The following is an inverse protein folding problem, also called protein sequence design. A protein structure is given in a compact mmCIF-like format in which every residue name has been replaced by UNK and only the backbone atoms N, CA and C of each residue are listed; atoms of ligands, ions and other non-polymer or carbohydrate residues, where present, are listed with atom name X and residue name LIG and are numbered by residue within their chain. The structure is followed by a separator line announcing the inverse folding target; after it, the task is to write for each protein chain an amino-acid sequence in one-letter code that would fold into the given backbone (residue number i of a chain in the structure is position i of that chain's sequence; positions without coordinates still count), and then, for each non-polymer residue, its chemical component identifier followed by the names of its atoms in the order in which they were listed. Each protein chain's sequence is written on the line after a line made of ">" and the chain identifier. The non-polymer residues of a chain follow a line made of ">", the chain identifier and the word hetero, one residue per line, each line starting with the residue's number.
data_IF_997685143032
#
_entry.id   IF_997685143032
#
_cell.length_a   1.000
_cell.length_b   1.000
_cell.length_c   1.000
_cell.angle_alpha   90.00
_cell.angle_beta   90.00
_cell.angle_gamma   90.00
#
_symmetry.space_group_name_H-M   'P 1'
#
loop_
_entity.id
_entity.type
_entity.pdbx_description
1 polymer ?
#
# COMPACT_ATOMS: atom_id res chain seq x y z
N UNK A 1 -27.88 -56.67 -23.60
CA UNK A 1 -28.16 -56.27 -21.93
C UNK A 1 -26.54 -55.70 -21.32
N UNK A 2 -26.04 -55.11 -21.33
CA UNK A 2 -24.52 -54.85 -20.49
C UNK A 2 -25.25 -53.70 -20.05
N UNK A 3 -25.09 -53.67 -18.35
CA UNK A 3 -24.63 -52.39 -17.66
C UNK A 3 -23.03 -52.37 -17.38
N UNK A 4 -23.06 -50.94 -17.52
CA UNK A 4 -21.15 -50.59 -17.27
C UNK A 4 -21.60 -50.40 -15.46
N UNK A 5 -20.15 -50.85 -15.04
CA UNK A 5 -19.52 -51.07 -13.63
C UNK A 5 -19.24 -49.31 -13.47
N UNK A 6 -19.74 -48.47 -12.44
CA UNK A 6 -19.41 -47.49 -12.14
C UNK A 6 -17.45 -47.43 -11.34
N UNK A 7 -16.61 -46.24 -12.37
CA UNK A 7 -15.24 -45.57 -11.11
C UNK A 7 -15.98 -44.88 -10.24
N UNK A 8 -14.63 -46.07 -9.20
CA UNK A 8 -14.70 -45.13 -7.85
C UNK A 8 -14.43 -43.79 -7.71
N UNK A 9 -14.78 -42.68 -6.71
CA UNK A 9 -14.69 -41.99 -6.38
C UNK A 9 -13.01 -41.63 -5.90
N UNK A 10 -12.08 -41.38 -5.93
CA UNK A 10 -10.74 -40.75 -5.53
C UNK A 10 -10.98 -39.64 -5.77
N UNK A 11 -11.36 -38.84 -4.59
CA UNK A 11 -11.32 -37.28 -4.15
C UNK A 11 -9.81 -36.93 -3.37
N UNK A 12 -8.90 -36.68 -4.40
CA UNK A 12 -7.66 -36.03 -4.20
C UNK A 12 -7.67 -34.28 -3.96
N UNK A 13 -8.75 -33.90 -3.30
CA UNK A 13 -8.52 -32.30 -2.65
C UNK A 13 -6.98 -32.18 -2.66
N UNK A 14 -6.09 -31.84 -3.29
CA UNK A 14 -4.96 -30.76 -3.45
C UNK A 14 -5.60 -29.74 -3.38
N UNK A 15 -5.66 -28.50 -2.29
CA UNK A 15 -5.94 -27.07 -2.31
C UNK A 15 -4.37 -26.90 -3.14
N UNK A 16 -4.59 -26.07 -4.73
CA UNK A 16 -3.04 -25.84 -5.24
C UNK A 16 -2.39 -24.77 -4.08
N UNK A 17 -0.50 -24.95 -4.14
CA UNK A 17 0.20 -24.39 -3.66
C UNK A 17 -0.23 -22.75 -3.59
N UNK A 18 -0.34 -22.22 -2.49
CA UNK A 18 -1.00 -20.96 -2.25
C UNK A 18 0.32 -20.18 -2.44
N UNK A 19 -0.04 -19.64 -3.42
CA UNK A 19 1.30 -18.48 -4.53
C UNK A 19 0.97 -17.10 -3.48
N UNK A 20 1.89 -17.20 -2.34
CA UNK A 20 1.76 -15.98 -1.52
C UNK A 20 2.91 -14.73 -2.43
N UNK A 21 2.97 -14.91 -3.55
CA UNK A 21 2.84 -14.04 -4.43
C UNK A 21 2.07 -12.72 -4.79
N UNK A 22 0.79 -13.02 -4.38
CA UNK A 22 -0.30 -12.43 -5.14
C UNK A 22 -1.25 -11.44 -3.47
N UNK A 23 -0.52 -12.10 -2.52
CA UNK A 23 -0.85 -11.50 -1.55
C UNK A 23 -1.71 -10.10 -1.18
N UNK A 24 -1.17 -9.05 -1.62
CA UNK A 24 -1.38 -7.60 -1.92
C UNK A 24 -3.06 -7.58 -2.91
N UNK A 25 -3.22 -8.28 -3.98
CA UNK A 25 -4.23 -8.31 -4.47
C UNK A 25 -5.63 -8.92 -3.64
N UNK A 26 -5.12 -10.21 -3.91
CA UNK A 26 -5.91 -11.64 -3.30
C UNK A 26 -6.28 -11.84 -1.87
N UNK A 27 -5.29 -10.74 -0.73
CA UNK A 27 -5.77 -10.93 0.06
C UNK A 27 -6.04 -9.10 0.94
N UNK A 28 -5.03 -8.35 0.63
CA UNK A 28 -5.20 -7.50 1.51
C UNK A 28 -5.68 -6.68 1.05
N UNK A 29 -6.45 -6.20 -0.09
CA UNK A 29 -7.30 -5.55 -0.91
C UNK A 29 -8.42 -6.00 -1.53
N UNK A 30 -8.11 -7.50 -1.37
CA UNK A 30 -9.66 -7.93 -1.19
C UNK A 30 -10.37 -7.29 0.08
N UNK A 31 -11.93 -6.68 -0.25
CA UNK A 31 -13.03 -6.60 0.26
C UNK A 31 -13.85 -7.47 0.45
N UNK A 32 -14.52 -7.69 1.67
CA UNK A 32 -16.00 -8.94 1.48
C UNK A 32 -16.76 -8.01 1.66
N UNK A 33 -17.67 -8.00 0.13
CA UNK A 33 -19.27 -7.34 0.43
C UNK A 33 -20.08 -7.60 1.83
N UNK A 34 -20.47 -6.74 2.74
CA UNK A 34 -21.74 -6.98 3.38
C UNK A 34 -23.28 -6.54 2.89
N UNK A 35 -23.20 -5.63 2.09
CA UNK A 35 -24.24 -5.03 1.50
C UNK A 35 -24.15 -3.63 0.50
N UNK A 36 -25.04 -3.38 0.02
CA UNK A 36 -24.74 -2.24 -1.03
C UNK A 36 -24.03 -0.76 -0.38
N UNK A 37 -22.84 -0.47 -0.65
CA UNK A 37 -21.93 0.39 -0.78
C UNK A 37 -21.33 -0.11 0.80
N UNK A 38 -21.34 -1.20 1.37
CA UNK A 38 -20.82 -1.13 2.85
C UNK A 38 -19.85 -2.24 2.19
N UNK A 39 -18.91 -2.79 3.00
CA UNK A 39 -17.66 -3.17 2.57
C UNK A 39 -16.65 -3.53 4.25
N UNK A 40 -16.21 -5.12 4.41
CA UNK A 40 -15.22 -5.22 5.06
C UNK A 40 -14.08 -5.54 4.39
N UNK A 41 -13.19 -4.83 5.34
CA UNK A 41 -11.62 -5.09 5.11
C UNK A 41 -10.79 -6.17 6.14
N UNK A 42 -9.96 -6.92 5.75
CA UNK A 42 -9.36 -7.61 7.07
C UNK A 42 -8.22 -7.08 6.79
N UNK A 43 -7.46 -7.57 8.17
CA UNK A 43 -6.14 -7.00 8.28
C UNK A 43 -5.20 -8.22 8.31
N UNK A 44 -4.55 -8.51 7.00
CA UNK A 44 -3.89 -9.81 6.90
C UNK A 44 -2.28 -9.45 7.05
N UNK A 45 -1.66 -8.48 7.66
CA UNK A 45 -0.66 -7.80 8.29
C UNK A 45 -0.95 -6.82 9.23
N UNK A 46 -0.34 -7.70 10.56
CA UNK A 46 -0.33 -6.84 12.35
C UNK A 46 0.88 -5.97 12.32
N UNK A 47 1.35 -4.99 11.54
CA UNK A 47 2.77 -4.32 12.27
C UNK A 47 2.56 -4.05 13.85
N UNK A 48 4.13 -4.36 14.21
CA UNK A 48 4.56 -4.55 15.33
C UNK A 48 4.36 -3.32 16.54
N UNK A 49 3.99 -2.03 15.48
CA UNK A 49 2.99 -0.70 15.79
C UNK A 49 2.45 -0.64 16.76
N UNK A 50 1.28 -2.10 16.81
CA UNK A 50 -0.03 -2.16 17.43
C UNK A 50 -0.91 -1.06 16.91
N UNK A 51 -0.63 -0.56 15.53
CA UNK A 51 -1.52 0.22 14.97
C UNK A 51 -1.85 -0.63 13.51
N UNK A 52 -3.07 -0.22 12.97
CA UNK A 52 -2.79 -0.46 11.28
C UNK A 52 -2.32 0.37 10.55
N UNK A 53 -1.70 0.12 9.37
CA UNK A 53 -1.06 0.83 8.42
C UNK A 53 -1.87 1.89 7.63
N UNK A 54 -1.61 3.04 7.42
CA UNK A 54 -2.12 4.25 7.02
C UNK A 54 -2.49 3.44 5.25
N UNK A 55 -1.25 3.02 4.58
CA UNK A 55 -1.60 2.61 2.97
C UNK A 55 -2.54 1.36 3.31
N UNK A 56 -2.33 0.86 4.05
CA UNK A 56 -3.63 -0.54 3.91
C UNK A 56 -5.27 -0.11 4.26
N UNK A 57 -5.24 0.84 5.04
CA UNK A 57 -6.82 1.77 5.33
C UNK A 57 -7.14 2.17 4.10
N UNK A 58 -5.83 3.34 3.53
CA UNK A 58 -6.44 3.89 1.81
C UNK A 58 -6.48 3.20 1.14
N UNK A 59 -5.63 2.20 0.80
CA UNK A 59 -6.01 1.10 -0.51
C UNK A 59 -7.38 0.55 -0.31
N UNK A 60 -7.69 -0.09 0.88
CA UNK A 60 -9.05 -0.95 1.08
C UNK A 60 -9.96 0.43 0.78
N UNK A 61 -10.06 1.25 1.35
CA UNK A 61 -11.17 2.54 1.14
C UNK A 61 -11.29 3.00 -0.25
N UNK A 62 -9.78 3.05 -1.26
CA UNK A 62 -10.21 3.34 -2.41
C UNK A 62 -10.70 2.06 -3.00
N UNK A 63 -10.48 0.97 -2.55
CA UNK A 63 -11.17 -0.49 -3.81
C UNK A 63 -12.59 -0.23 -3.53
N UNK A 64 -13.10 0.33 -1.88
CA UNK A 64 -14.39 0.53 -1.91
C UNK A 64 -14.98 1.23 -3.20
N UNK A 65 -14.31 2.01 -3.00
CA UNK A 65 -15.11 3.49 -3.77
C UNK A 65 -15.06 2.97 -5.36
N UNK A 66 -14.09 2.26 -5.67
CA UNK A 66 -13.81 1.56 -6.73
C UNK A 66 -14.96 1.00 -7.14
N UNK A 67 -15.33 -0.13 -6.34
CA UNK A 67 -16.42 -1.02 -6.54
C UNK A 67 -18.24 -0.37 -6.81
N UNK A 68 -18.01 0.87 -5.95
CA UNK A 68 -19.54 1.39 -6.22
C UNK A 68 -19.77 2.50 -7.39
N UNK A 69 -18.54 2.56 -8.15
CA UNK A 69 -18.48 3.28 -9.20
C UNK A 69 -18.37 2.33 -10.91
N UNK A 70 -18.85 2.97 -12.01
CA UNK A 70 -18.83 2.28 -12.92
C UNK A 70 -17.30 2.03 -13.99
N UNK A 71 -17.24 0.85 -14.91
CA UNK A 71 -16.14 0.88 -15.26
C UNK A 71 -15.52 1.30 -15.55
N UNK A 72 -16.08 1.87 -16.63
CA UNK A 72 -15.26 2.99 -17.52
C UNK A 72 -14.92 4.70 -17.30
N UNK A 73 -15.17 4.87 -15.63
CA UNK A 73 -14.57 5.51 -15.03
C UNK A 73 -13.82 4.85 -14.27
N UNK A 74 -12.12 6.07 -14.11
CA UNK A 74 -11.45 6.06 -13.44
C UNK A 74 -10.40 7.03 -12.30
N UNK A 75 -10.24 6.50 -11.44
CA UNK A 75 -9.89 7.88 -10.20
C UNK A 75 -8.71 8.81 -10.74
N UNK A 76 -8.85 9.72 -10.40
CA UNK A 76 -7.45 10.53 -10.91
C UNK A 76 -6.92 11.51 -9.62
N UNK A 77 -7.95 11.46 -8.38
CA UNK A 77 -7.49 11.79 -7.21
C UNK A 77 -8.15 11.65 -6.02
N UNK A 78 -7.29 11.34 -4.88
CA UNK A 78 -7.87 11.51 -3.75
C UNK A 78 -7.63 12.32 -2.56
N UNK A 79 -8.56 12.67 -1.58
CA UNK A 79 -7.93 12.95 -0.76
C UNK A 79 -8.49 12.25 1.04
N UNK A 80 -7.94 12.27 1.94
CA UNK A 80 -8.03 11.46 3.44
C UNK A 80 -7.62 12.29 4.54
N UNK A 81 -8.25 12.02 5.42
CA UNK A 81 -7.81 12.40 6.68
C UNK A 81 -7.51 10.82 7.64
N UNK A 82 -6.74 11.31 8.49
CA UNK A 82 -6.22 9.51 9.48
C UNK A 82 -6.57 10.45 10.77
N UNK A 83 -7.98 10.17 11.32
CA UNK A 83 -8.95 10.09 12.52
C UNK A 83 -8.25 9.76 13.47
N UNK A 84 -7.63 8.48 13.41
CA UNK A 84 -7.78 7.42 14.96
C UNK A 84 -7.01 6.63 14.64
N UNK A 85 -6.15 6.52 15.16
CA UNK A 85 -5.41 4.72 15.63
C UNK A 85 -5.77 3.09 14.90
N UNK A 86 -6.31 2.74 13.94
CA UNK A 86 -6.80 1.49 13.90
C UNK A 86 -6.42 0.28 14.49
N UNK A 87 -7.20 -0.73 15.31
CA UNK A 87 -6.54 -1.48 15.66
C UNK A 87 -6.71 -2.68 14.83
N UNK A 88 -5.03 -3.58 14.95
CA UNK A 88 -5.25 -4.48 13.90
C UNK A 88 -6.17 -5.27 14.52
N UNK A 89 -6.19 -5.72 15.30
CA UNK A 89 -6.61 -7.17 15.77
C UNK A 89 -8.26 -7.01 15.21
N UNK A 90 -8.84 -6.05 15.06
CA UNK A 90 -10.73 -5.61 14.12
C UNK A 90 -11.02 -5.39 12.79
N UNK A 91 -11.49 -6.09 12.44
CA UNK A 91 -11.72 -5.71 10.92
C UNK A 91 -12.31 -4.52 10.67
N UNK A 92 -12.19 -3.74 9.48
CA UNK A 92 -12.11 -2.76 9.43
C UNK A 92 -13.54 -2.50 8.60
N UNK A 93 -14.60 -1.41 8.66
CA UNK A 93 -15.65 -1.26 8.14
C UNK A 93 -15.72 -0.62 6.89
N UNK A 94 -15.54 -0.01 6.02
CA UNK A 94 -15.64 0.84 5.05
C UNK A 94 -17.08 0.98 4.21
N UNK A 95 -17.83 2.21 4.62
CA UNK A 95 -18.99 2.60 4.45
C UNK A 95 -18.77 4.10 3.32
N UNK A 96 -19.49 3.21 2.25
CA UNK A 96 -19.29 4.30 0.87
C UNK A 96 -20.56 5.49 0.76
N UNK A 97 -20.39 6.23 0.55
CA UNK A 97 -21.58 7.74 0.34
C UNK A 97 -21.36 7.92 -1.57
N UNK A 98 -22.32 7.96 -2.35
CA UNK A 98 -22.61 8.48 -3.38
C UNK A 98 -22.45 9.57 -3.14
N UNK A 99 -21.57 10.11 -3.00
CA UNK A 99 -21.64 12.12 -2.91
C UNK A 99 -22.37 12.48 -4.48
N UNK A 100 -21.40 12.60 -5.85
CA UNK A 100 -22.29 12.22 -6.80
C UNK A 100 -21.82 11.45 -8.13
N UNK A 101 -22.60 11.25 -8.81
CA UNK A 101 -22.92 10.15 -9.71
C UNK A 101 -23.23 11.38 -11.15
N UNK A 102 -22.70 11.95 -12.07
CA UNK A 102 -22.28 12.58 -13.17
C UNK A 102 -21.89 11.85 -14.49
N UNK A 103 -22.20 13.25 -15.66
CA UNK A 103 -21.59 12.25 -16.78
C UNK A 103 -20.15 12.24 -17.20
N UNK A 104 -19.09 12.65 -16.69
CA UNK A 104 -18.27 12.82 -16.77
C UNK A 104 -17.62 12.63 -15.41
N UNK A 105 -17.98 12.81 -14.34
CA UNK A 105 -17.29 12.79 -13.11
C UNK A 105 -17.93 11.77 -11.91
N UNK A 106 -17.39 10.91 -10.78
CA UNK A 106 -18.21 10.45 -10.17
C UNK A 106 -17.53 10.89 -8.62
N UNK A 107 -18.11 11.21 -7.89
CA UNK A 107 -17.63 11.36 -6.25
C UNK A 107 -17.84 10.29 -5.26
N UNK A 108 -17.05 9.71 -4.34
CA UNK A 108 -17.48 8.87 -3.60
C UNK A 108 -17.07 9.58 -2.12
N UNK A 109 -17.59 9.37 -1.28
CA UNK A 109 -16.86 9.48 0.30
C UNK A 109 -16.70 8.10 0.90
N UNK A 110 -15.91 8.12 1.65
CA UNK A 110 -15.81 6.72 2.27
C UNK A 110 -15.55 6.74 3.72
N UNK A 111 -15.89 6.36 4.38
CA UNK A 111 -15.64 6.32 6.21
C UNK A 111 -14.95 4.92 6.39
N UNK A 112 -13.89 4.69 6.97
CA UNK A 112 -13.42 3.33 7.70
C UNK A 112 -13.51 3.81 8.95
N UNK A 113 -14.27 2.72 9.48
CA UNK A 113 -14.82 2.55 10.90
C UNK A 113 -14.41 1.44 11.75
N UNK A 114 -13.85 1.45 12.74
CA UNK A 114 -14.03 0.43 13.79
C UNK A 114 -14.59 0.94 15.19
N UNK A 115 -15.26 -0.05 16.05
CA UNK A 115 -15.49 -0.03 17.58
C UNK A 115 -17.14 0.92 17.39
N UNK A 116 -17.63 1.31 16.02
CA UNK A 116 -18.76 2.04 15.65
C UNK A 116 -18.30 3.46 15.71
N UNK A 117 -16.70 3.81 15.41
CA UNK A 117 -15.82 5.19 15.37
C UNK A 117 -15.14 5.35 14.24
N UNK A 118 -15.56 6.50 13.52
CA UNK A 118 -14.22 6.59 12.48
C UNK A 118 -12.74 6.68 12.73
N UNK A 119 -12.10 6.05 11.88
CA UNK A 119 -10.60 5.82 12.03
C UNK A 119 -10.05 6.84 11.03
N UNK A 120 -10.66 6.76 9.88
CA UNK A 120 -10.06 7.43 8.04
C UNK A 120 -11.51 7.50 7.66
N UNK A 121 -10.84 9.08 6.92
CA UNK A 121 -12.05 9.56 5.97
C UNK A 121 -11.67 9.91 4.78
N UNK A 122 -11.90 9.58 3.60
CA UNK A 122 -11.42 9.63 2.27
C UNK A 122 -12.91 10.07 1.26
N UNK A 123 -12.54 10.93 0.61
CA UNK A 123 -13.38 11.18 -1.00
C UNK A 123 -12.11 11.11 -2.24
N UNK A 124 -12.91 10.07 -2.96
CA UNK A 124 -12.05 10.08 -4.04
C UNK A 124 -13.08 10.42 -5.00
N UNK A 125 -12.09 10.89 -6.49
CA UNK A 125 -12.89 11.15 -7.22
C UNK A 125 -12.66 10.51 -8.99
N UNK A 126 -13.26 10.17 -9.28
CA UNK A 126 -13.34 9.26 -10.68
C UNK A 126 -13.75 10.27 -12.10
N UNK A 127 -13.28 10.51 -13.09
CA UNK A 127 -13.24 10.91 -14.44
C UNK A 127 -13.18 9.55 -15.13
N UNK A 128 -14.11 9.73 -16.39
CA UNK A 128 -14.18 8.54 -17.71
C UNK A 128 -13.01 9.32 -18.46
N UNK A 129 -12.64 8.49 -19.44
CA UNK A 129 -11.17 8.79 -19.94
C UNK A 129 -11.43 9.59 -20.81
N UNK A 130 -11.33 10.81 -21.35
CA UNK A 130 -11.22 11.88 -22.74
C UNK A 130 -10.32 12.75 -22.98
N UNK A 131 -9.81 12.41 -24.55
CA UNK A 131 -8.68 13.18 -24.85
C UNK A 131 -8.76 14.74 -24.13
N UNK A 132 -7.18 14.99 -23.91
CA UNK A 132 -6.80 15.79 -23.43
C UNK A 132 -6.15 16.46 -24.72
N UNK A 133 -6.42 17.44 -25.37
CA UNK A 133 -5.31 18.39 -26.20
C UNK A 133 -3.62 18.79 -25.87
N UNK A 134 -4.01 18.37 -24.45
CA UNK A 134 -2.49 19.18 -23.42
C UNK A 134 -2.08 17.95 -23.03
N UNK A 135 -1.11 17.70 -23.18
CA UNK A 135 0.13 16.88 -22.42
C UNK A 135 1.39 17.07 -21.87
N UNK A 136 1.58 17.34 -20.85
CA UNK A 136 2.93 18.17 -20.34
C UNK A 136 3.55 17.14 -18.84
N UNK A 137 4.17 16.91 -18.52
CA UNK A 137 5.09 16.03 -17.31
C UNK A 137 6.55 16.79 -17.24
N UNK A 138 6.57 16.66 -15.78
CA UNK A 138 8.10 16.94 -15.15
C UNK A 138 9.19 15.68 -15.66
N UNK A 139 10.62 16.06 -16.21
CA UNK A 139 11.08 14.80 -16.42
C UNK A 139 11.60 14.24 -15.26
N UNK A 140 11.45 12.59 -15.75
CA UNK A 140 12.14 11.96 -14.45
C UNK A 140 13.42 12.02 -13.77
N UNK A 141 13.89 12.25 -12.98
CA UNK A 141 14.92 12.25 -12.21
C UNK A 141 15.88 11.28 -12.57
N UNK A 142 17.30 11.53 -12.84
CA UNK A 142 18.09 10.57 -13.60
C UNK A 142 18.77 9.73 -11.99
N UNK A 143 18.40 8.28 -12.06
CA UNK A 143 18.81 7.42 -10.88
C UNK A 143 19.01 6.43 -11.38
N UNK A 144 19.79 5.20 -10.83
CA UNK A 144 20.35 4.28 -11.14
C UNK A 144 18.79 3.18 -11.69
N UNK A 145 18.92 2.06 -12.62
CA UNK A 145 18.32 1.52 -12.52
C UNK A 145 17.91 0.22 -11.32
N UNK A 146 16.67 -0.43 -11.37
CA UNK A 146 16.55 -0.71 -9.78
C UNK A 146 17.22 -2.37 -10.10
N UNK A 147 17.47 -2.84 -11.38
CA UNK A 147 18.34 -3.92 -10.91
C UNK A 147 19.75 -3.98 -10.46
N UNK A 148 20.32 -3.07 -10.56
CA UNK A 148 21.55 -2.36 -10.24
C UNK A 148 21.98 -2.27 -8.63
N UNK A 149 20.04 -1.47 -8.52
CA UNK A 149 20.14 -1.73 -6.58
C UNK A 149 20.35 -2.88 -5.86
N UNK A 150 20.76 -2.41 -4.79
CA UNK A 150 20.38 -3.95 -3.81
C UNK A 150 18.93 -3.97 -3.55
N UNK A 151 18.92 -5.02 -2.90
CA UNK A 151 17.50 -5.62 -2.45
C UNK A 151 17.63 -5.75 -0.89
N UNK A 152 16.14 -5.12 -0.39
CA UNK A 152 16.11 -4.82 0.71
C UNK A 152 16.96 -5.98 1.82
N UNK A 153 16.84 -7.34 1.59
CA UNK A 153 17.52 -8.02 2.72
C UNK A 153 19.22 -8.22 2.16
N UNK A 154 19.21 -7.71 1.23
CA UNK A 154 20.91 -7.74 0.86
C UNK A 154 21.35 -6.45 1.75
N UNK A 155 20.13 -5.55 1.58
CA UNK A 155 21.24 -4.10 1.96
C UNK A 155 21.34 -4.25 3.76
N UNK A 156 19.35 -5.34 4.40
CA UNK A 156 20.27 -5.09 5.48
C UNK A 156 20.79 -6.23 6.29
N UNK A 157 21.07 -6.93 5.74
CA UNK A 157 22.57 -8.09 6.24
C UNK A 157 23.99 -7.03 5.62
N UNK A 158 23.61 -6.22 4.86
CA UNK A 158 25.34 -5.28 4.77
C UNK A 158 25.41 -4.79 6.43
N UNK A 159 24.01 -4.16 6.58
CA UNK A 159 24.16 -2.86 7.59
C UNK A 159 24.17 -3.50 9.29
N UNK A 160 23.56 -5.25 8.90
CA UNK A 160 23.78 -6.12 10.38
C UNK A 160 25.30 -6.70 10.53
N UNK A 161 25.97 -6.63 9.81
CA UNK A 161 27.14 -7.21 9.69
C UNK A 161 28.36 -6.02 10.20
N UNK A 162 27.61 -4.70 9.96
CA UNK A 162 28.92 -3.52 10.69
C UNK A 162 29.17 -3.61 11.91
N UNK A 163 30.36 -3.80 12.49
CA UNK A 163 30.32 -3.42 13.89
C UNK A 163 30.30 -2.22 14.63
N UNK A 164 30.24 -1.33 13.74
CA UNK A 164 29.86 0.13 14.43
C UNK A 164 28.39 0.63 14.58
N UNK A 165 27.51 -0.54 14.30
CA UNK A 165 25.93 -0.58 14.06
C UNK A 165 25.46 -0.19 15.75
N UNK A 166 24.98 0.54 16.26
CA UNK A 166 24.49 0.48 17.54
C UNK A 166 23.12 -0.50 17.85
N UNK A 167 23.37 -0.75 18.93
CA UNK A 167 22.45 -1.63 19.30
C UNK A 167 20.61 -1.83 19.27
N UNK A 168 20.56 -0.47 19.57
CA UNK A 168 18.87 0.06 18.80
C UNK A 168 18.61 -0.16 17.49
N UNK A 169 19.39 0.33 16.49
CA UNK A 169 19.68 -0.03 15.02
C UNK A 169 19.35 -1.45 14.35
N UNK A 170 20.44 -2.44 15.42
CA UNK A 170 20.33 -3.58 15.31
C UNK A 170 18.95 -4.41 15.20
N UNK A 171 18.49 -3.86 16.07
CA UNK A 171 17.48 -4.32 16.56
C UNK A 171 16.23 -3.99 15.99
N UNK A 172 16.42 -2.67 15.91
CA UNK A 172 15.21 -2.53 14.22
C UNK A 172 15.80 -3.20 13.04
N UNK A 173 16.53 -3.07 12.34
CA UNK A 173 16.90 -3.69 11.43
C UNK A 173 16.47 -5.26 11.11
N UNK A 174 16.48 -6.31 11.90
CA UNK A 174 16.26 -7.12 12.49
C UNK A 174 14.45 -7.38 12.82
N UNK A 175 13.94 -6.49 13.12
CA UNK A 175 12.41 -6.35 13.33
C UNK A 175 11.69 -5.97 11.94
N UNK A 176 12.24 -5.44 10.93
CA UNK A 176 12.35 -5.20 9.78
C UNK A 176 12.64 -6.28 8.91
N UNK A 177 13.77 -7.20 8.80
CA UNK A 177 13.59 -8.28 8.36
C UNK A 177 12.60 -9.22 8.34
N UNK A 178 12.39 -9.95 9.63
CA UNK A 178 11.03 -10.67 10.06
C UNK A 178 9.88 -10.13 9.44
N UNK A 179 9.37 -9.31 8.07
CA UNK A 179 7.83 -9.07 7.91
C UNK A 179 8.05 -8.93 6.93
N UNK A 180 6.76 -9.86 6.09
CA UNK A 180 6.52 -10.13 4.70
C UNK A 180 5.57 -8.87 4.43
N UNK A 181 6.24 -8.16 3.64
CA UNK A 181 5.89 -7.14 3.43
C UNK A 181 5.18 -7.31 1.94
N UNK A 182 3.86 -6.94 1.86
CA UNK A 182 3.73 -7.11 -0.01
C UNK A 182 3.71 -6.27 -1.21
N UNK A 183 5.15 -5.79 -0.88
CA UNK A 183 5.88 -4.45 -1.73
C UNK A 183 7.10 -4.93 -1.72
N UNK A 184 7.89 -4.82 -2.66
CA UNK A 184 9.23 -4.85 -3.23
C UNK A 184 9.73 -3.03 -2.86
N UNK A 185 11.21 -3.06 -2.27
CA UNK A 185 11.41 -1.74 -2.54
C UNK A 185 13.04 -1.59 -2.32
N UNK A 186 13.51 -0.51 -3.09
CA UNK A 186 14.82 -0.48 -3.18
C UNK A 186 15.56 0.87 -3.33
N UNK A 187 16.66 1.28 -2.61
CA UNK A 187 16.51 2.50 -2.56
C UNK A 187 17.90 2.81 -3.04
N UNK A 188 17.42 4.16 -3.82
CA UNK A 188 18.59 4.39 -5.49
C UNK A 188 20.24 4.92 -4.29
N UNK A 189 19.85 5.45 -3.10
CA UNK A 189 21.02 6.02 -2.42
C UNK A 189 20.68 5.41 -0.88
N UNK A 190 20.62 4.61 -0.87
CA UNK A 190 20.97 3.59 1.03
C UNK A 190 22.13 4.95 2.13
N UNK A 191 21.99 5.19 3.18
CA UNK A 191 22.56 5.67 3.82
C UNK A 191 23.35 4.94 4.67
N UNK A 192 24.59 5.57 4.95
CA UNK A 192 25.61 4.65 5.56
C UNK A 192 25.37 5.10 7.02
N UNK A 193 25.87 3.66 7.74
CA UNK A 193 25.01 3.87 9.42
C UNK A 193 25.40 5.52 10.22
N UNK A 194 26.52 5.74 9.35
CA UNK A 194 27.35 6.76 9.84
C UNK A 194 26.69 8.18 9.47
N UNK A 195 26.13 8.52 8.51
CA UNK A 195 25.50 9.33 7.21
C UNK A 195 24.12 9.44 8.13
N UNK A 196 23.33 8.68 8.83
CA UNK A 196 22.15 8.82 9.81
C UNK A 196 21.48 10.06 10.59
N UNK A 197 22.72 10.75 11.15
CA UNK A 197 22.31 11.20 11.60
C UNK A 197 21.63 13.17 11.17
N UNK A 198 22.21 13.35 10.04
CA UNK A 198 20.90 14.50 9.56
C UNK A 198 21.23 14.01 7.58
N UNK A 199 20.14 14.01 7.13
CA UNK A 199 20.10 13.96 5.85
C UNK A 199 18.84 14.98 5.31
N UNK A 200 19.50 15.16 4.22
CA UNK A 200 18.09 15.95 3.32
C UNK A 200 16.80 15.36 3.83
N UNK A 201 15.95 16.09 3.77
CA UNK A 201 14.46 15.26 3.51
C UNK A 201 13.75 15.16 2.22
N UNK A 202 14.72 14.15 1.48
CA UNK A 202 14.98 13.99 0.13
C UNK A 202 15.10 12.36 -0.08
N UNK A 203 14.40 11.68 -0.74
CA UNK A 203 14.38 10.02 -0.77
C UNK A 203 13.73 9.67 -1.75
N UNK A 204 14.98 8.95 -2.55
CA UNK A 204 13.93 7.96 -4.00
C UNK A 204 14.48 6.78 -3.73
N UNK A 205 13.34 5.77 -4.19
CA UNK A 205 13.69 4.47 -4.21
C UNK A 205 12.67 3.96 -5.24
N UNK A 206 13.19 2.68 -5.50
CA UNK A 206 12.14 1.85 -6.64
C UNK A 206 11.06 1.07 -5.80
N UNK A 207 9.76 1.26 -6.22
CA UNK A 207 8.82 0.11 -5.60
C UNK A 207 8.08 -0.84 -6.43
N UNK A 208 7.75 -1.75 -6.31
CA UNK A 208 7.01 -2.76 -7.12
C UNK A 208 6.41 -3.60 -6.01
N UNK A 209 4.51 -3.48 -6.44
CA UNK A 209 4.07 -4.32 -5.64
C UNK A 209 4.83 -5.81 -5.80
N UNK A 210 4.35 -6.86 -4.79
CA UNK A 210 4.81 -8.52 -4.86
C UNK A 210 3.56 -8.71 -5.88
N UNK A 211 3.75 -9.94 -6.84
CA UNK A 211 3.03 -10.71 -7.60
C UNK A 211 2.00 -9.87 -9.06
N UNK A 212 1.30 -11.19 -9.29
CA UNK A 212 0.42 -10.03 -10.75
C UNK A 212 -0.83 -9.77 -10.02
N UNK A 213 -0.74 -8.11 -10.49
CA UNK A 213 -2.26 -7.36 -10.13
C UNK A 213 -3.49 -7.58 -11.56
N UNK A 214 -3.27 -8.13 -12.91
CA UNK A 214 -3.82 -7.86 -13.85
C UNK A 214 -3.26 -7.08 -14.59
N UNK A 215 -3.30 -7.47 -15.93
CA UNK A 215 -2.96 -6.81 -17.01
C UNK A 215 -4.76 -5.86 -17.31
N UNK A 216 -5.17 -4.20 -16.99
CA UNK A 216 -6.08 -3.97 -17.96
C UNK A 216 -6.68 -3.78 -16.64
N UNK A 217 -6.34 -3.84 -15.35
CA UNK A 217 -7.16 -3.70 -14.18
C UNK A 217 -6.40 -2.18 -13.53
N UNK A 218 -6.67 -1.17 -14.27
CA UNK A 218 -5.90 0.31 -13.92
C UNK A 218 -6.37 0.80 -12.79
N UNK A 219 -7.65 0.25 -12.46
CA UNK A 219 -7.97 0.77 -11.04
C UNK A 219 -7.80 -0.09 -10.12
N UNK A 220 -7.21 -0.99 -10.11
CA UNK A 220 -6.20 -1.91 -8.90
C UNK A 220 -5.23 -1.57 -8.79
N UNK A 221 -4.66 -1.11 -10.18
CA UNK A 221 -3.14 -0.54 -9.92
C UNK A 221 -2.98 0.80 -9.33
N UNK A 222 -4.22 1.67 -9.48
CA UNK A 222 -3.68 2.38 -8.50
C UNK A 222 -4.89 2.06 -6.79
N UNK A 223 -5.06 1.60 -6.69
CA UNK A 223 -5.54 1.61 -5.15
C UNK A 223 -4.21 0.75 -4.74
N UNK A 224 -3.71 -0.38 -5.66
CA UNK A 224 -2.00 -0.66 -4.89
C UNK A 224 -1.02 0.69 -4.66
N UNK A 225 -1.20 1.54 -5.67
CA UNK A 225 -0.14 3.02 -6.02
C UNK A 225 -0.29 3.47 -4.70
N UNK A 226 -2.05 3.78 -4.49
CA UNK A 226 -2.45 4.64 -2.82
C UNK A 226 -2.13 4.04 -1.68
N UNK A 227 -1.90 2.30 -1.57
CA UNK A 227 -1.42 1.25 -0.87
C UNK A 227 0.20 1.55 -0.45
N UNK A 228 0.78 2.09 -1.60
CA UNK A 228 2.43 2.05 -1.36
C UNK A 228 2.44 3.50 -0.63
N UNK A 229 2.00 4.82 -1.64
CA UNK A 229 2.48 6.10 -1.52
C UNK A 229 2.58 6.49 0.13
N UNK A 230 1.73 5.93 1.16
CA UNK A 230 1.98 6.30 2.59
C UNK A 230 3.16 5.48 3.48
N UNK A 231 4.01 4.55 2.35
CA UNK A 231 4.95 3.71 3.15
C UNK A 231 6.22 4.81 3.50
N UNK A 232 6.37 5.64 2.76
CA UNK A 232 7.83 6.39 2.75
C UNK A 232 7.80 8.30 3.22
N UNK A 233 6.33 8.68 2.98
CA UNK A 233 6.19 9.79 2.89
C UNK A 233 6.74 10.51 4.19
N UNK A 234 6.07 10.02 5.42
CA UNK A 234 6.39 10.52 6.52
C UNK A 234 7.84 9.99 7.17
N UNK A 235 8.73 9.39 6.99
CA UNK A 235 9.61 8.54 6.80
C UNK A 235 10.95 9.61 6.22
N UNK A 236 10.57 10.38 5.05
CA UNK A 236 11.42 11.02 4.59
C UNK A 236 11.14 12.75 5.06
N UNK A 237 10.04 12.89 5.68
CA UNK A 237 10.61 14.27 6.70
C UNK A 237 10.82 14.17 7.89
N UNK A 238 11.08 13.18 8.05
CA UNK A 238 12.20 13.15 9.29
C UNK A 238 13.26 12.48 9.13
N UNK A 239 14.17 12.63 8.10
CA UNK A 239 15.26 12.06 7.74
C UNK A 239 15.99 13.70 8.24
N UNK A 240 16.22 14.48 8.32
CA UNK A 240 16.82 15.80 8.87
C UNK A 240 16.57 15.61 10.55
N UNK A 241 15.86 15.11 11.12
CA UNK A 241 15.05 15.55 12.02
C UNK A 241 15.31 13.83 13.48
N UNK A 242 16.13 12.68 12.79
CA UNK A 242 16.35 11.54 12.94
C UNK A 242 17.48 11.63 14.58
N UNK A 243 18.14 12.79 14.72
CA UNK A 243 19.30 13.32 16.08
C UNK A 243 18.25 13.46 17.00
N UNK A 244 17.34 14.47 17.24
CA UNK A 244 16.34 15.00 18.13
C UNK A 244 15.63 14.27 18.59
N UNK A 245 14.96 13.03 17.92
CA UNK A 245 13.85 12.11 18.10
C UNK A 245 14.54 10.65 18.65
N UNK A 246 14.07 10.34 19.67
CA UNK A 246 14.28 8.88 19.89
C UNK A 246 13.84 8.18 19.07
N UNK A 247 13.81 7.96 17.82
CA UNK A 247 13.12 6.88 17.01
C UNK A 247 14.71 5.65 17.05
N UNK A 248 13.62 4.62 17.67
CA UNK A 248 14.35 3.44 16.96
C UNK A 248 13.82 3.05 15.78
N UNK A 249 14.70 2.43 14.96
CA UNK A 249 14.53 1.82 13.86
C UNK A 249 13.38 0.82 14.01
N UNK A 250 12.57 0.99 13.23
CA UNK A 250 12.04 -0.37 12.90
C UNK A 250 9.99 0.08 14.60
N UNK A 251 10.20 1.19 15.48
CA UNK A 251 9.51 1.58 16.24
C UNK A 251 9.49 3.18 16.48
N UNK A 252 8.06 3.27 15.29
CA UNK A 252 7.22 4.54 15.34
C UNK A 252 7.05 4.94 16.88
N UNK A 253 7.76 5.87 17.76
CA UNK A 253 7.88 6.18 18.81
C UNK A 253 7.70 7.86 18.61
N UNK A 254 7.64 8.83 17.90
CA UNK A 254 7.62 9.80 17.69
C UNK A 254 5.62 9.37 17.65
N UNK A 255 4.94 10.39 18.02
CA UNK A 255 3.21 10.12 17.95
C UNK A 255 2.82 11.31 16.11
N UNK A 256 3.61 10.83 15.30
CA UNK A 256 3.26 11.34 14.33
C UNK A 256 2.31 10.25 13.43
N UNK A 257 1.02 10.66 13.26
CA UNK A 257 0.09 10.29 12.37
C UNK A 257 0.41 11.56 11.19
N UNK A 258 -0.20 10.02 10.28
CA UNK A 258 -0.57 11.11 8.92
C UNK A 258 -1.73 12.05 8.87
N UNK A 259 -1.67 13.59 8.74
CA UNK A 259 -3.11 14.38 9.66
C UNK A 259 -3.56 14.29 8.48
N UNK A 260 -3.25 14.51 6.79
CA UNK A 260 -4.08 14.05 5.78
C UNK A 260 -3.04 14.23 4.77
N UNK A 261 -3.80 13.67 3.36
CA UNK A 261 -2.85 12.92 2.23
C UNK A 261 -3.87 13.49 0.96
N UNK A 262 -3.57 14.36 0.16
CA UNK A 262 -3.80 14.00 -1.34
C UNK A 262 -3.17 13.52 -2.68
N UNK A 263 -3.48 12.53 -3.30
CA UNK A 263 -3.02 11.87 -4.40
C UNK A 263 -3.84 12.40 -5.90
N UNK A 264 -3.03 12.63 -6.66
CA UNK A 264 -3.03 12.84 -8.25
C UNK A 264 -2.48 11.51 -8.57
N UNK A 265 -3.58 10.73 -9.77
CA UNK A 265 -3.14 9.72 -9.99
C UNK A 265 -2.87 10.04 -11.55
N UNK A 266 -1.90 9.89 -12.37
CA UNK A 266 -1.86 9.94 -13.74
C UNK A 266 -1.59 8.38 -14.69
N UNK A 267 -1.70 8.14 -15.26
CA UNK A 267 -0.79 6.89 -16.54
C UNK A 267 0.07 7.34 -16.62
N UNK A 268 1.25 6.71 -16.15
CA UNK A 268 2.23 6.74 -16.77
C UNK A 268 2.73 6.46 -18.25
N UNK A 269 3.28 6.74 -19.33
CA UNK A 269 3.42 6.24 -20.13
C UNK A 269 4.31 5.19 -20.25
N UNK A 270 3.62 3.89 -20.98
CA UNK A 270 4.73 2.71 -21.03
C UNK A 270 5.91 3.31 -21.78
N UNK A 271 7.47 3.05 -21.39
CA UNK A 271 8.46 2.95 -22.00
C UNK A 271 8.39 1.83 -23.12
N UNK A 272 8.53 2.32 -24.42
CA UNK A 272 8.43 1.30 -25.60
C UNK A 272 9.74 0.35 -25.47
#
# INVERSE_FOLDING_TARGET
>A
MSSPQAPEDGQGGGDPPRDLRSVLVTSVLNLEPLDEDLFRGRNYWIPKSKRLFGGQIMGQALVAAAKSVSEDVQVHSLHCYFVRAGDPKVPVLYQVERTRTGASFSVRSVKAVQHGRPIFICQASFQQAQPSPIQHQFSMPTVPPPEVLLDFDTLLDQYLRDPNLQKKYRVGLNRIAAQDVPIEIKLVNPPTPSQMQNMEPKQMFWVRARGYIGEGDIKMHCCVAAYISDYAFLSTALLPHRWNHKVAPGGWSVGSCGVGMGSWLYPVPRRA
#
